data_IF_191066655414
#
_entry.id   IF_191066655414
#
_cell.length_a   1.000
_cell.length_b   1.000
_cell.length_c   1.000
_cell.angle_alpha   90.00
_cell.angle_beta   90.00
_cell.angle_gamma   90.00
#
_symmetry.space_group_name_H-M   'P 1'
#
loop_
_entity.id
_entity.type
_entity.pdbx_description
1 polymer ?
#
# COMPACT_ATOMS: atom_id res chain seq x y z
N UNK A 1 22.79 -20.47 37.84
CA UNK A 1 23.93 -19.70 37.41
C UNK A 1 23.92 -20.33 35.61
N UNK A 2 23.53 -19.45 34.87
CA UNK A 2 23.99 -18.77 33.77
C UNK A 2 23.08 -18.05 32.87
N UNK A 3 23.12 -16.72 33.19
CA UNK A 3 22.22 -15.36 32.50
C UNK A 3 23.08 -15.98 31.06
N UNK A 4 22.46 -15.88 29.70
CA UNK A 4 22.06 -15.68 28.44
C UNK A 4 22.04 -14.11 28.02
N UNK A 5 22.92 -13.40 28.30
CA UNK A 5 22.24 -12.37 27.34
C UNK A 5 22.05 -12.44 25.65
N UNK A 6 20.48 -11.96 25.50
CA UNK A 6 20.60 -12.01 23.78
C UNK A 6 20.67 -10.31 23.72
N UNK A 7 21.88 -9.96 23.60
CA UNK A 7 22.76 -9.05 23.15
C UNK A 7 22.28 -9.20 21.63
N UNK A 8 21.30 -9.09 20.81
CA UNK A 8 21.00 -8.64 19.62
C UNK A 8 21.11 -7.31 18.96
N UNK A 9 22.37 -7.01 18.70
CA UNK A 9 22.78 -5.54 18.41
C UNK A 9 22.36 -4.90 16.94
N UNK A 10 21.53 -4.79 17.12
CA UNK A 10 21.39 -4.22 14.94
C UNK A 10 22.64 -2.86 14.66
N UNK A 11 23.76 -3.47 13.97
CA UNK A 11 24.58 -2.19 13.91
C UNK A 11 23.69 -1.95 12.79
N UNK A 12 22.78 -0.79 11.96
CA UNK A 12 21.98 -0.26 11.17
C UNK A 12 22.51 1.10 11.01
N UNK A 13 22.53 1.42 9.51
CA UNK A 13 22.26 2.86 9.35
C UNK A 13 21.53 3.55 10.22
N UNK A 14 22.07 4.81 10.53
CA UNK A 14 21.59 5.52 11.66
C UNK A 14 20.49 6.39 11.65
N UNK A 15 19.65 6.05 11.09
CA UNK A 15 18.07 6.50 10.59
C UNK A 15 17.08 5.65 11.06
N UNK A 16 16.33 6.17 11.99
CA UNK A 16 15.15 5.55 11.92
C UNK A 16 14.30 5.00 10.75
N UNK A 17 13.69 3.41 11.31
CA UNK A 17 12.72 3.21 9.99
C UNK A 17 11.21 4.10 9.91
N UNK A 18 11.13 3.92 8.18
CA UNK A 18 9.92 4.67 8.38
C UNK A 18 8.55 4.58 8.89
N UNK A 19 8.50 3.05 9.38
CA UNK A 19 7.52 2.82 10.35
C UNK A 19 7.76 1.62 11.29
N UNK A 20 7.52 1.89 12.59
CA UNK A 20 7.75 0.82 13.45
C UNK A 20 6.37 0.49 14.20
N UNK A 21 6.08 -0.88 14.61
CA UNK A 21 5.19 -1.31 15.10
C UNK A 21 5.88 -2.01 16.07
N UNK A 22 4.85 -1.94 17.60
CA UNK A 22 5.28 -2.66 18.90
C UNK A 22 4.17 -3.09 19.65
N UNK A 23 3.91 -4.25 19.10
CA UNK A 23 2.59 -4.78 20.00
C UNK A 23 1.39 -4.36 20.15
N UNK A 24 1.35 -3.92 18.60
CA UNK A 24 0.47 -3.00 18.13
C UNK A 24 -1.20 -3.92 18.29
N UNK A 25 -2.40 -3.37 19.18
CA UNK A 25 -3.29 -4.03 19.20
C UNK A 25 -4.26 -3.21 18.72
N UNK A 26 -4.95 -3.60 17.68
CA UNK A 26 -6.52 -2.54 17.13
C UNK A 26 -7.67 -3.91 17.81
N UNK A 27 -8.53 -2.95 18.59
CA UNK A 27 -9.82 -3.69 19.28
C UNK A 27 -11.10 -3.17 18.63
N UNK A 28 -12.22 -4.15 17.67
CA UNK A 28 -13.88 -3.51 18.04
C UNK A 28 -14.83 -4.36 17.93
N UNK A 29 -15.74 -3.41 19.00
CA UNK A 29 -17.00 -4.41 20.12
C UNK A 29 -16.22 -5.46 20.63
N UNK A 30 -15.23 -5.05 21.42
CA UNK A 30 -14.34 -6.05 22.61
C UNK A 30 -13.37 -7.25 21.85
N UNK A 31 -13.54 -7.40 20.85
CA UNK A 31 -12.82 -8.66 19.58
C UNK A 31 -11.17 -7.97 19.52
N UNK A 32 -10.38 -8.34 19.30
CA UNK A 32 -8.88 -7.93 18.60
C UNK A 32 -9.38 -8.50 17.63
N UNK A 33 -8.79 -7.51 16.22
CA UNK A 33 -9.18 -7.68 14.89
C UNK A 33 -7.76 -7.51 14.30
N UNK A 34 -6.48 -7.19 14.83
CA UNK A 34 -5.23 -7.27 14.72
C UNK A 34 -4.43 -6.85 15.79
N UNK A 35 -3.79 -7.98 15.82
CA UNK A 35 -2.24 -7.76 16.81
C UNK A 35 -1.31 -8.11 15.98
N UNK A 36 0.14 -6.73 15.97
CA UNK A 36 1.00 -6.91 15.25
C UNK A 36 2.06 -6.53 16.39
N UNK A 37 3.02 -7.81 16.66
CA UNK A 37 4.04 -8.13 17.67
C UNK A 37 4.92 -7.22 17.64
N UNK A 38 5.53 -7.22 16.26
CA UNK A 38 7.07 -6.50 15.71
C UNK A 38 6.18 -6.21 14.53
N UNK A 39 6.97 -5.01 13.85
CA UNK A 39 7.38 -4.50 12.58
C UNK A 39 8.13 -3.59 12.34
N UNK A 40 8.72 -3.34 11.45
CA UNK A 40 9.53 -2.17 10.83
C UNK A 40 9.17 -2.18 9.03
N UNK A 41 9.14 -1.35 8.99
CA UNK A 41 9.20 -0.61 7.18
C UNK A 41 9.97 0.55 7.13
N UNK A 42 11.65 -0.21 6.44
CA UNK A 42 12.81 1.00 6.40
C UNK A 42 12.17 2.00 5.60
N UNK A 43 12.99 2.85 5.42
CA UNK A 43 13.00 3.64 4.48
C UNK A 43 13.47 3.50 2.82
N UNK A 44 12.31 3.67 2.11
CA UNK A 44 12.29 3.13 0.65
C UNK A 44 12.22 2.00 0.53
N UNK A 45 11.59 0.95 1.94
CA UNK A 45 12.00 -0.74 1.40
C UNK A 45 9.92 -0.29 0.88
N UNK A 46 10.34 -1.27 -0.86
CA UNK A 46 9.15 -1.96 -0.73
C UNK A 46 8.62 -3.46 -0.35
N UNK A 47 7.25 -4.16 -0.13
CA UNK A 47 7.12 -4.83 0.45
C UNK A 47 5.38 -4.90 -0.08
N UNK A 48 4.92 -6.25 -0.02
CA UNK A 48 3.49 -6.67 -0.26
C UNK A 48 2.91 -7.52 1.23
N UNK A 49 1.81 -6.88 1.50
CA UNK A 49 1.14 -7.80 2.56
C UNK A 49 0.04 -8.74 2.11
N UNK A 50 0.09 -9.44 2.10
CA UNK A 50 -0.39 -10.82 1.62
C UNK A 50 -1.45 -11.66 2.43
N UNK A 51 -2.80 -12.00 1.98
CA UNK A 51 -3.34 -13.05 3.04
C UNK A 51 -5.01 -12.92 3.16
N UNK A 52 -5.42 -13.84 2.86
CA UNK A 52 -7.24 -13.97 2.49
C UNK A 52 -8.07 -12.74 2.97
N UNK A 53 -9.14 -12.65 2.99
CA UNK A 53 -10.58 -11.94 2.61
C UNK A 53 -10.70 -11.76 4.59
N UNK A 54 -10.73 -10.86 5.01
CA UNK A 54 -11.40 -10.86 6.60
C UNK A 54 -9.63 -10.95 7.85
N UNK A 55 -8.46 -11.08 6.64
CA UNK A 55 -7.30 -11.34 7.60
C UNK A 55 -7.22 -10.31 8.60
N UNK A 56 -7.29 -9.61 8.12
CA UNK A 56 -6.93 -7.80 8.87
C UNK A 56 -6.05 -7.17 8.34
N UNK A 57 -5.59 -7.06 6.95
CA UNK A 57 -5.03 -6.28 6.17
C UNK A 57 -5.44 -4.60 5.97
N UNK A 58 -6.79 -4.37 5.55
CA UNK A 58 -7.39 -3.25 5.71
C UNK A 58 -7.27 -2.60 7.38
N UNK A 59 -6.84 -3.92 8.05
CA UNK A 59 -7.08 -2.67 9.61
C UNK A 59 -5.95 -2.62 9.51
N UNK A 60 -4.69 -3.31 9.29
CA UNK A 60 -3.24 -2.68 9.30
C UNK A 60 -2.76 -1.33 8.50
N UNK A 61 -3.60 -1.15 6.83
CA UNK A 61 -3.27 -0.20 6.64
C UNK A 61 -4.37 1.07 7.23
N UNK A 62 -5.23 0.98 7.66
CA UNK A 62 -5.53 2.17 8.85
C UNK A 62 -5.02 2.33 10.09
N UNK A 63 -4.69 1.53 10.41
CA UNK A 63 -3.73 2.06 11.61
C UNK A 63 -2.10 2.44 10.99
N UNK A 64 -1.49 2.09 10.04
CA UNK A 64 -0.28 2.76 9.61
C UNK A 64 -0.65 4.11 9.23
N UNK A 65 -2.33 4.27 8.22
CA UNK A 65 -2.44 5.41 8.01
C UNK A 65 -3.14 6.48 9.22
N UNK A 66 -2.76 6.13 10.53
CA UNK A 66 -3.29 6.61 11.80
C UNK A 66 -4.84 6.89 11.23
N UNK A 67 -5.66 6.07 10.37
CA UNK A 67 -7.20 6.57 10.47
C UNK A 67 -8.31 5.57 11.48
N UNK A 68 -7.36 4.68 12.35
CA UNK A 68 -7.93 4.32 13.38
C UNK A 68 -7.06 4.42 14.15
N UNK A 69 -6.94 3.55 15.55
CA UNK A 69 -5.43 3.98 16.66
C UNK A 69 -6.00 2.63 17.43
N UNK A 70 -4.35 2.27 17.95
CA UNK A 70 -4.28 0.87 18.64
C UNK A 70 -4.40 1.22 20.34
N UNK A 71 -4.57 -0.02 20.98
CA UNK A 71 -4.95 0.08 22.51
C UNK A 71 -3.77 0.95 23.05
N UNK A 72 -4.39 2.10 23.78
CA UNK A 72 -3.55 2.68 24.55
C UNK A 72 -2.26 1.63 25.64
N UNK A 73 -1.01 1.60 25.19
CA UNK A 73 0.11 1.13 25.78
C UNK A 73 1.02 2.47 26.52
N UNK A 74 2.04 1.78 27.52
CA UNK A 74 2.98 2.81 28.15
C UNK A 74 3.95 2.94 27.17
N UNK A 75 4.20 2.41 26.54
CA UNK A 75 5.66 2.15 25.72
C UNK A 75 4.42 2.72 23.79
N UNK A 76 4.25 3.35 23.01
CA UNK A 76 3.59 3.93 22.26
C UNK A 76 3.55 2.58 20.92
N UNK A 77 3.26 2.08 20.51
CA UNK A 77 2.53 0.93 19.54
C UNK A 77 3.09 1.21 17.94
N UNK A 78 3.16 2.72 17.76
CA UNK A 78 3.37 3.32 16.32
C UNK A 78 4.14 3.88 16.55
N UNK A 79 5.34 4.10 15.74
CA UNK A 79 6.61 5.11 15.48
C UNK A 79 6.49 5.63 13.92
N UNK A 80 6.56 6.41 13.25
CA UNK A 80 6.25 7.04 12.45
C UNK A 80 7.84 7.55 12.24
N UNK A 81 8.83 7.04 11.62
CA UNK A 81 10.44 7.62 11.67
C UNK A 81 11.13 8.08 13.16
N UNK A 82 10.26 7.29 14.13
CA UNK A 82 10.77 7.26 15.38
C UNK A 82 9.75 8.40 16.10
N UNK A 83 9.25 8.96 15.38
CA UNK A 83 8.24 9.57 16.42
C UNK A 83 6.71 9.15 16.80
N UNK A 84 6.65 8.89 17.56
CA UNK A 84 5.57 8.22 18.52
C UNK A 84 4.01 9.59 18.25
N UNK A 85 3.95 10.67 18.65
CA UNK A 85 3.26 11.81 17.97
C UNK A 85 3.05 12.56 16.55
N UNK A 86 3.75 11.95 15.91
CA UNK A 86 3.49 12.10 14.21
C UNK A 86 2.13 12.08 13.99
N UNK A 87 1.43 13.35 13.51
CA UNK A 87 0.09 13.53 13.38
C UNK A 87 0.14 13.29 11.45
N UNK A 88 -1.75 12.83 11.74
CA UNK A 88 -2.24 12.59 10.76
C UNK A 88 -2.03 13.26 9.08
N UNK A 89 -1.45 14.59 9.52
CA UNK A 89 -1.01 15.21 8.45
C UNK A 89 0.10 15.09 7.89
N UNK A 90 1.21 14.83 8.76
CA UNK A 90 2.91 14.06 9.01
C UNK A 90 3.05 13.00 7.98
N UNK A 91 1.56 12.00 8.12
CA UNK A 91 1.83 10.84 7.56
C UNK A 91 0.91 10.74 6.48
N UNK A 92 0.06 11.54 6.07
CA UNK A 92 -0.38 11.71 5.03
C UNK A 92 0.59 12.50 3.78
N UNK A 93 1.40 13.61 4.28
CA UNK A 93 2.22 13.52 3.22
C UNK A 93 3.06 13.24 3.06
N UNK A 94 3.40 12.48 3.88
CA UNK A 94 4.39 11.16 3.01
C UNK A 94 4.25 9.72 2.68
N UNK A 95 2.79 9.54 2.81
CA UNK A 95 1.89 8.84 2.45
C UNK A 95 0.84 8.98 1.19
N UNK A 96 1.24 8.09 -0.04
CA UNK A 96 0.50 8.33 -1.24
C UNK A 96 -0.86 7.14 -1.28
N UNK A 97 -1.73 7.30 -0.68
CA UNK A 97 -2.79 6.06 -0.77
C UNK A 97 -3.89 6.16 -1.97
N UNK A 98 -3.71 4.93 -2.28
CA UNK A 98 -4.59 4.13 -3.67
C UNK A 98 -5.63 2.99 -3.41
N UNK A 99 -6.94 3.21 -2.53
CA UNK A 99 -7.90 1.95 -2.53
C UNK A 99 -8.69 1.53 -3.60
N UNK A 100 -8.96 0.38 -3.67
CA UNK A 100 -10.17 -0.05 -4.66
C UNK A 100 -11.33 0.64 -4.38
N UNK A 101 -11.77 0.87 -3.15
CA UNK A 101 -13.05 1.49 -2.94
C UNK A 101 -13.20 3.19 -3.48
N UNK A 102 -11.59 3.76 -3.73
CA UNK A 102 -11.99 5.55 -3.89
C UNK A 102 -12.44 5.66 -4.99
N UNK A 103 -12.42 4.42 -6.16
CA UNK A 103 -13.16 4.96 -7.47
C UNK A 103 -14.51 5.00 -7.21
N UNK A 104 -15.49 4.20 -6.28
CA UNK A 104 -16.71 4.45 -5.88
C UNK A 104 -17.13 6.02 -5.08
N UNK A 105 -16.17 6.59 -4.91
CA UNK A 105 -16.59 7.71 -3.78
C UNK A 105 -16.57 8.91 -4.85
N UNK A 106 -15.80 8.68 -6.06
CA UNK A 106 -16.19 9.71 -7.35
C UNK A 106 -17.21 9.56 -7.97
N UNK A 107 -18.14 10.64 -7.26
CA UNK A 107 -19.75 10.25 -7.89
C UNK A 107 -19.79 11.51 -8.34
N UNK A 108 -19.21 12.55 -8.86
CA UNK A 108 -19.34 13.93 -9.39
C UNK A 108 -18.82 13.97 -10.91
N UNK A 109 -19.24 14.28 -11.88
CA UNK A 109 -18.61 14.38 -13.42
C UNK A 109 -17.75 15.98 -12.90
N UNK A 110 -16.49 15.62 -13.65
CA UNK A 110 -15.20 16.26 -13.28
C UNK A 110 -14.10 15.75 -14.43
N UNK A 111 -13.38 16.54 -15.77
CA UNK A 111 -12.37 15.77 -15.62
C UNK A 111 -11.54 15.31 -15.01
N UNK A 112 -10.93 14.52 -15.62
CA UNK A 112 -9.43 13.42 -15.04
C UNK A 112 -8.77 13.90 -13.79
N UNK A 113 -8.13 15.00 -14.86
CA UNK A 113 -7.04 16.13 -13.95
C UNK A 113 -7.66 16.43 -12.50
N UNK A 114 -8.64 16.95 -12.59
CA UNK A 114 -9.10 17.26 -11.48
C UNK A 114 -9.12 16.89 -10.13
N UNK A 115 -9.45 15.64 -10.50
CA UNK A 115 -9.39 14.17 -9.29
C UNK A 115 -7.81 14.26 -9.12
N UNK A 116 -6.09 14.12 -9.89
CA UNK A 116 -5.51 14.66 -9.69
C UNK A 116 -4.59 15.83 -8.69
N UNK A 117 -5.10 16.85 -9.35
CA UNK A 117 -4.93 18.26 -8.57
C UNK A 117 -5.37 18.03 -7.35
N UNK A 118 -6.71 17.53 -7.28
CA UNK A 118 -7.08 17.56 -5.56
C UNK A 118 -6.23 16.55 -4.85
N UNK A 119 -5.30 15.69 -5.40
CA UNK A 119 -4.42 15.35 -4.58
C UNK A 119 -3.63 16.07 -3.79
N UNK A 120 -3.28 17.00 -4.28
CA UNK A 120 -2.52 18.06 -3.86
C UNK A 120 -2.91 18.85 -2.39
N UNK A 121 -4.23 18.80 -2.45
CA UNK A 121 -5.12 19.13 -1.08
C UNK A 121 -5.71 18.08 -0.55
N UNK A 122 -5.62 17.19 -0.49
CA UNK A 122 -5.80 15.35 0.27
C UNK A 122 -7.23 15.32 0.12
N UNK A 123 -8.01 15.47 -1.82
CA UNK A 123 -8.98 15.87 -1.85
C UNK A 123 -9.33 14.77 -2.99
N UNK A 124 -10.98 14.34 -3.26
CA UNK A 124 -11.15 14.05 -4.61
C UNK A 124 -11.25 14.48 -5.71
N UNK A 125 -10.95 15.66 -5.68
CA UNK A 125 -11.49 16.72 -6.87
C UNK A 125 -11.05 18.39 -6.22
N UNK A 126 -10.75 19.28 -7.07
CA UNK A 126 -10.29 20.61 -6.30
C UNK A 126 -11.22 21.26 -5.28
N UNK A 127 -11.08 21.65 -4.03
CA UNK A 127 -12.12 21.90 -3.46
C UNK A 127 -12.53 23.68 -3.24
N UNK A 128 -13.54 23.32 -3.42
CA UNK A 128 -14.59 24.55 -3.71
C UNK A 128 -13.82 25.96 -3.42
N UNK A 129 -12.75 26.30 -2.06
CA UNK A 129 -12.54 27.47 -2.10
C UNK A 129 -10.90 27.83 -2.10
N UNK A 130 -10.31 26.32 -2.99
CA UNK A 130 -9.06 26.69 -3.47
C UNK A 130 -9.53 27.07 -4.95
N UNK A 131 -7.94 27.37 -5.29
CA UNK A 131 -8.00 28.36 -6.60
C UNK A 131 -6.69 27.86 -6.96
N UNK A 132 -6.67 26.51 -7.56
CA UNK A 132 -5.13 25.96 -8.06
C UNK A 132 -4.60 26.30 -9.21
N UNK A 133 -3.44 26.77 -9.18
CA UNK A 133 -2.72 27.15 -9.99
C UNK A 133 -2.09 27.05 -11.03
N UNK A 134 -2.17 27.43 -12.51
CA UNK A 134 -1.35 26.27 -13.54
C UNK A 134 -0.36 26.19 -13.44
N UNK A 135 0.78 26.41 -12.51
CA UNK A 135 1.59 25.91 -12.30
C UNK A 135 1.49 24.10 -11.25
N UNK A 136 -0.03 24.27 -10.48
CA UNK A 136 -0.79 22.85 -9.95
C UNK A 136 -0.82 22.00 -11.31
N UNK A 137 -1.74 22.32 -11.98
CA UNK A 137 -1.95 21.57 -13.33
C UNK A 137 -1.02 20.97 -14.01
N UNK A 138 -0.42 22.02 -14.49
CA UNK A 138 1.21 21.36 -15.28
C UNK A 138 2.10 20.21 -14.65
N UNK A 139 2.11 20.83 -12.85
CA UNK A 139 2.72 19.47 -12.55
C UNK A 139 1.75 17.91 -12.51
N UNK A 140 0.43 18.21 -12.31
CA UNK A 140 -0.51 17.21 -12.53
C UNK A 140 -0.68 16.45 -13.26
N UNK A 141 -0.28 17.06 -15.02
CA UNK A 141 -0.34 16.69 -16.27
C UNK A 141 1.44 15.38 -16.16
N UNK A 142 2.31 16.33 -15.58
CA UNK A 142 3.63 16.05 -15.76
C UNK A 142 3.47 14.74 -15.08
N UNK A 143 2.88 14.45 -14.04
CA UNK A 143 2.50 12.87 -13.20
C UNK A 143 1.81 11.86 -13.75
N UNK A 144 0.47 12.78 -14.69
CA UNK A 144 -0.60 11.30 -15.34
C UNK A 144 0.48 11.25 -16.70
N UNK A 145 1.64 12.63 -17.18
CA UNK A 145 1.95 11.46 -18.10
C UNK A 145 3.26 10.23 -17.80
N UNK A 146 3.37 10.12 -16.80
CA UNK A 146 4.54 9.14 -16.52
C UNK A 146 3.88 7.74 -16.43
N UNK A 147 2.38 7.93 -15.93
CA UNK A 147 1.46 7.28 -15.63
C UNK A 147 1.41 6.58 -17.47
N UNK A 148 1.22 7.21 -17.93
CA UNK A 148 0.69 7.41 -19.36
C UNK A 148 -0.95 7.58 -19.39
N UNK A 149 -1.75 8.27 -18.97
CA UNK A 149 -2.45 8.41 -18.29
C UNK A 149 -2.65 10.36 -19.10
N UNK A 150 -1.96 10.89 -19.44
CA UNK A 150 -2.05 12.39 -19.93
C UNK A 150 -3.61 12.75 -21.38
N UNK A 151 -3.24 11.97 -22.04
CA UNK A 151 -4.42 11.71 -22.86
C UNK A 151 -5.58 12.00 -22.75
N UNK A 152 -6.34 11.60 -21.43
CA UNK A 152 -7.40 11.52 -20.82
C UNK A 152 -7.44 12.66 -19.63
N UNK A 153 -6.41 13.31 -19.63
CA UNK A 153 -6.87 14.29 -18.51
C UNK A 153 -7.96 15.38 -18.33
N UNK A 154 -8.55 15.67 -19.62
CA UNK A 154 -9.86 16.47 -19.85
C UNK A 154 -10.87 15.49 -20.16
N UNK A 155 -11.11 14.22 -19.88
CA UNK A 155 -11.98 13.42 -20.25
C UNK A 155 -12.54 13.49 -18.73
N UNK A 156 -14.17 13.38 -18.85
CA UNK A 156 -15.07 12.92 -17.64
C UNK A 156 -14.36 12.29 -16.98
N UNK A 157 -13.91 11.83 -15.88
CA UNK A 157 -13.69 10.63 -15.01
C UNK A 157 -14.70 9.35 -15.06
N UNK A 158 -15.64 9.75 -14.90
CA UNK A 158 -17.10 9.18 -15.01
C UNK A 158 -17.40 8.17 -16.29
N UNK A 159 -16.91 8.54 -17.02
CA UNK A 159 -16.64 7.63 -18.59
C UNK A 159 -15.53 7.38 -18.43
N UNK A 160 -14.35 6.90 -17.78
CA UNK A 160 -13.54 6.12 -17.66
C UNK A 160 -13.13 4.72 -17.58
N UNK A 161 -12.29 3.84 -18.29
CA UNK A 161 -12.83 2.30 -18.11
C UNK A 161 -11.93 2.61 -16.54
N UNK A 162 -12.05 1.57 -15.64
CA UNK A 162 -11.97 0.91 -14.43
C UNK A 162 -9.79 1.15 -14.64
N UNK A 163 -9.46 0.38 -14.83
CA UNK A 163 -7.97 0.45 -15.17
C UNK A 163 -7.44 2.03 -15.40
N UNK A 164 -8.28 2.88 -15.90
CA UNK A 164 -8.26 4.25 -16.66
C UNK A 164 -8.26 4.71 -15.45
N UNK A 165 -9.28 4.93 -14.55
CA UNK A 165 -9.31 5.45 -13.64
C UNK A 165 -8.60 5.29 -12.67
N UNK A 166 -8.36 3.90 -12.39
CA UNK A 166 -7.15 3.12 -11.29
C UNK A 166 -5.87 4.35 -11.69
N UNK A 167 -5.31 4.38 -12.88
CA UNK A 167 -4.37 5.03 -13.20
C UNK A 167 -4.19 6.66 -12.57
N UNK A 168 -5.19 7.00 -13.02
CA UNK A 168 -5.74 8.28 -12.79
C UNK A 168 -5.59 8.50 -10.95
N UNK A 169 -6.29 7.55 -10.30
CA UNK A 169 -5.73 7.40 -8.74
C UNK A 169 -4.59 7.42 -8.70
N UNK A 170 -3.73 6.32 -9.05
CA UNK A 170 -2.11 6.64 -8.58
C UNK A 170 -1.30 8.09 -9.15
N UNK A 171 -1.87 8.44 -10.21
CA UNK A 171 -1.32 9.98 -10.29
C UNK A 171 -1.58 11.01 -9.51
N UNK A 172 -2.73 11.11 -8.45
CA UNK A 172 -3.77 11.58 -7.57
C UNK A 172 -2.78 11.23 -6.29
N UNK A 173 -2.15 10.07 -5.70
CA UNK A 173 -1.28 9.66 -5.17
C UNK A 173 -0.02 10.14 -5.14
N UNK A 174 0.35 10.42 -6.08
CA UNK A 174 1.96 10.60 -6.72
C UNK A 174 2.36 12.21 -6.46
N UNK A 175 1.27 12.85 -7.00
CA UNK A 175 1.09 14.46 -7.14
C UNK A 175 1.87 15.38 -5.82
N UNK A 176 1.50 15.00 -4.77
CA UNK A 176 2.48 15.33 -3.57
C UNK A 176 3.60 14.92 -2.85
N UNK A 177 4.10 14.35 -3.99
CA UNK A 177 5.73 13.73 -3.57
C UNK A 177 6.41 12.94 -2.66
N UNK A 178 5.21 11.67 -2.73
CA UNK A 178 5.45 10.92 -0.98
C UNK A 178 5.97 9.76 -1.02
N UNK A 179 7.02 9.54 -0.09
CA UNK A 179 7.92 8.48 0.09
C UNK A 179 7.40 7.29 0.20
N UNK A 180 6.29 6.66 0.33
CA UNK A 180 5.59 5.59 0.17
C UNK A 180 4.09 5.96 -0.24
N UNK A 181 3.93 4.47 -1.15
CA UNK A 181 2.80 4.73 -2.07
C UNK A 181 1.95 3.52 -1.55
N UNK A 182 1.04 3.51 -0.88
CA UNK A 182 -0.32 2.32 -0.08
C UNK A 182 -1.19 1.93 -1.40
N UNK A 183 -0.84 0.89 -1.95
CA UNK A 183 -1.89 0.07 -3.07
C UNK A 183 -2.77 -0.74 -2.40
N UNK A 184 -4.02 -0.28 -2.27
CA UNK A 184 -4.83 -1.25 -1.26
C UNK A 184 -5.61 -2.10 -2.48
N UNK A 185 -5.47 -3.43 -2.20
CA UNK A 185 -5.70 -4.38 -3.87
C UNK A 185 -6.19 -3.75 -5.15
N UNK A 186 -5.21 -3.45 -5.90
CA UNK A 186 -5.07 -2.07 -7.49
C UNK A 186 -5.73 -2.63 -8.23
N UNK A 187 -5.29 -4.22 -8.34
CA UNK A 187 -5.93 -4.95 -9.85
C UNK A 187 -7.54 -5.35 -9.21
N UNK A 188 -7.97 -5.29 -8.15
CA UNK A 188 -9.59 -6.05 -8.08
C UNK A 188 -10.51 -5.11 -9.10
N UNK A 189 -11.37 -5.99 -10.24
CA UNK A 189 -12.32 -5.20 -10.55
C UNK A 189 -11.86 -5.30 -12.09
N UNK A 190 -10.32 -5.26 -12.21
CA UNK A 190 -10.04 -4.97 -13.59
C UNK A 190 -9.75 -6.13 -14.56
N UNK A 191 -10.26 -6.10 -15.76
CA UNK A 191 -9.64 -7.04 -16.85
C UNK A 191 -8.19 -7.18 -17.00
N UNK A 192 -7.89 -8.38 -18.03
CA UNK A 192 -6.46 -8.34 -17.98
C UNK A 192 -5.40 -7.09 -18.90
N UNK A 193 -6.33 -6.65 -19.61
CA UNK A 193 -5.26 -5.44 -20.09
C UNK A 193 -5.80 -3.93 -18.71
N UNK A 194 -6.52 -3.91 -18.30
CA UNK A 194 -6.74 -2.85 -17.30
C UNK A 194 -5.27 -3.48 -16.22
N UNK A 195 -5.41 -4.68 -15.49
CA UNK A 195 -4.26 -5.10 -14.67
C UNK A 195 -2.74 -5.16 -15.22
N UNK A 196 -2.58 -5.37 -16.41
CA UNK A 196 -1.09 -4.92 -17.12
C UNK A 196 -0.65 -4.03 -17.42
N UNK A 197 -1.16 -3.07 -17.22
CA UNK A 197 -1.47 -1.22 -17.38
C UNK A 197 -1.59 -0.63 -15.77
N UNK A 198 -1.73 -1.11 -15.04
CA UNK A 198 -2.00 -0.99 -13.38
C UNK A 198 -0.45 -1.63 -12.71
N UNK A 199 0.03 -2.97 -13.43
CA UNK A 199 1.26 -3.80 -12.73
C UNK A 199 2.09 -2.55 -13.68
N UNK A 200 2.13 -2.15 -14.66
CA UNK A 200 3.26 -1.57 -14.85
C UNK A 200 3.02 -0.10 -15.07
N UNK A 201 2.58 1.22 -14.42
CA UNK A 201 2.24 1.68 -13.19
C UNK A 201 3.05 1.75 -11.66
N UNK A 202 2.84 0.18 -11.34
CA UNK A 202 3.44 0.02 -10.05
C UNK A 202 4.95 -0.01 -10.21
N UNK A 203 4.99 -0.44 -11.25
CA UNK A 203 6.92 -0.72 -11.53
C UNK A 203 7.50 0.61 -12.27
N UNK A 204 6.84 1.48 -12.84
CA UNK A 204 7.08 3.07 -12.88
C UNK A 204 7.18 3.48 -11.83
N UNK A 205 6.31 3.42 -10.94
CA UNK A 205 6.39 4.07 -9.43
C UNK A 205 7.71 3.67 -8.26
N UNK A 206 8.08 2.24 -8.76
CA UNK A 206 8.95 1.79 -8.24
C UNK A 206 10.46 1.94 -8.37
N UNK A 207 10.46 1.77 -10.25
CA UNK A 207 11.74 2.44 -10.54
C UNK A 207 12.15 4.12 -10.56
N UNK A 208 10.90 4.82 -10.07
CA UNK A 208 11.12 6.38 -9.81
C UNK A 208 11.87 6.45 -8.13
N UNK A 209 12.02 5.01 -8.23
CA UNK A 209 12.45 5.33 -6.25
C UNK A 209 12.07 5.19 -5.05
N UNK A 210 10.53 5.52 -5.55
CA UNK A 210 9.62 5.36 -4.32
C UNK A 210 8.52 4.13 -3.64
N UNK A 211 8.66 3.94 -2.02
CA UNK A 211 8.32 2.41 -2.08
C UNK A 211 6.95 2.46 -2.42
N UNK A 212 6.90 0.87 -2.43
CA UNK A 212 5.56 0.67 -2.96
C UNK A 212 5.04 -0.16 -1.26
N UNK A 213 4.02 0.03 -0.48
CA UNK A 213 3.04 -1.24 0.63
C UNK A 213 1.76 -1.65 -0.54
N UNK A 214 2.26 -2.63 -0.85
CA UNK A 214 1.17 -3.15 -1.82
C UNK A 214 0.03 -3.56 -0.72
N UNK A 215 -0.96 -4.20 -1.06
CA UNK A 215 -2.03 -5.23 -0.40
C UNK A 215 -2.50 -5.83 -1.49
N UNK A 216 -2.44 -6.94 -1.24
CA UNK A 216 -3.38 -7.91 -2.09
C UNK A 216 -3.66 -9.70 -1.86
N UNK A 217 -4.53 -10.41 -2.31
CA UNK A 217 -4.43 -11.48 -1.82
C UNK A 217 -4.31 -12.27 -3.38
N UNK A 218 -3.57 -11.80 -4.18
CA UNK A 218 -3.12 -12.49 -5.60
C UNK A 218 -1.55 -12.00 -5.70
N UNK A 219 -0.90 -13.38 -5.69
CA UNK A 219 0.16 -13.42 -5.87
C UNK A 219 1.04 -12.56 -7.45
N UNK A 220 0.19 -12.75 -8.26
CA UNK A 220 0.38 -12.23 -9.35
C UNK A 220 0.39 -10.66 -9.69
N UNK A 221 -0.09 -9.78 -8.48
CA UNK A 221 -0.22 -8.98 -8.30
C UNK A 221 1.20 -8.02 -7.75
N UNK A 222 2.03 -9.12 -7.24
CA UNK A 222 3.50 -8.82 -6.39
C UNK A 222 4.53 -8.48 -7.63
N UNK A 223 5.06 -7.21 -7.78
CA UNK A 223 5.82 -7.19 -9.18
C UNK A 223 6.56 -7.73 -8.60
N UNK A 224 8.24 -7.21 -9.37
CA UNK A 224 9.50 -7.91 -9.34
C UNK A 224 10.69 -7.03 -8.13
N UNK A 225 9.93 -5.77 -8.47
CA UNK A 225 10.67 -5.08 -7.79
C UNK A 225 10.20 -4.87 -5.96
N UNK A 226 9.11 -5.59 -5.95
CA UNK A 226 8.85 -5.79 -4.08
C UNK A 226 9.38 -7.29 -3.81
N UNK A 227 10.51 -7.28 -2.89
CA UNK A 227 11.10 -8.68 -2.45
C UNK A 227 10.64 -9.12 -0.88
N UNK A 228 9.77 -8.05 -0.38
CA UNK A 228 9.58 -8.64 1.29
C UNK A 228 8.01 -8.40 0.96
N UNK A 229 7.58 -9.93 2.02
CA UNK A 229 6.00 -10.59 2.09
C UNK A 229 6.11 -10.04 3.76
N UNK A 230 4.83 -9.47 4.00
CA UNK A 230 4.01 -9.84 5.18
C UNK A 230 2.94 -10.56 4.77
N UNK A 231 2.62 -11.75 5.71
CA UNK A 231 1.60 -12.67 5.68
C UNK A 231 0.72 -12.43 6.57
N UNK A 232 -0.54 -12.16 6.49
CA UNK A 232 -1.21 -11.63 7.77
C UNK A 232 -2.46 -12.66 7.85
N UNK A 233 -2.66 -13.66 8.85
CA UNK A 233 -3.59 -14.17 8.87
C UNK A 233 -4.43 -14.42 10.54
N UNK A 234 -5.82 -14.22 10.13
CA UNK A 234 -6.43 -13.86 11.27
C UNK A 234 -6.09 -13.20 12.54
N UNK A 235 -6.11 -11.62 11.66
CA UNK A 235 -5.78 -10.58 13.08
C UNK A 235 -3.97 -10.71 13.06
N UNK A 236 -3.23 -11.55 12.87
CA UNK A 236 -1.74 -11.72 13.52
C UNK A 236 -1.17 -11.71 12.10
N UNK A 237 0.39 -11.24 12.52
CA UNK A 237 1.48 -11.78 11.50
C UNK A 237 1.89 -13.16 11.40
N UNK A 238 1.60 -13.67 10.33
CA UNK A 238 1.87 -15.37 9.88
C UNK A 238 3.20 -15.39 9.84
N UNK A 239 3.59 -14.58 9.08
CA UNK A 239 5.06 -14.73 8.66
C UNK A 239 5.47 -13.41 8.10
N UNK A 240 6.90 -13.26 7.98
CA UNK A 240 7.68 -11.74 7.48
C UNK A 240 9.09 -12.16 6.91
N UNK A 241 9.22 -12.27 5.89
CA UNK A 241 10.49 -12.53 5.00
C UNK A 241 10.34 -12.23 3.67
N UNK A 242 11.53 -12.84 2.98
CA UNK A 242 11.51 -12.75 1.59
C UNK A 242 10.47 -12.88 0.67
N UNK A 243 10.40 -12.04 -0.25
CA UNK A 243 9.43 -12.97 -1.77
C UNK A 243 9.62 -14.55 -1.59
N UNK A 244 11.23 -14.79 -1.84
CA UNK A 244 11.35 -16.30 -2.45
C UNK A 244 11.23 -17.49 -1.29
N UNK A 245 11.55 -16.70 0.20
CA UNK A 245 10.93 -17.81 1.15
C UNK A 245 9.76 -18.19 1.32
N UNK A 246 8.90 -16.94 1.04
CA UNK A 246 7.52 -17.13 1.33
C UNK A 246 6.46 -17.18 0.52
N UNK A 247 7.19 -17.33 -0.98
CA UNK A 247 5.98 -17.70 -2.43
C UNK A 247 6.39 -19.06 -2.29
N UNK A 248 6.32 -20.39 -1.79
CA UNK A 248 6.10 -21.61 -1.86
C UNK A 248 4.67 -22.47 -1.48
N UNK A 249 5.04 -23.53 -1.89
CA UNK A 249 3.61 -24.50 -2.01
C UNK A 249 2.81 -24.41 -0.27
N UNK A 250 4.50 -24.76 0.46
CA UNK A 250 3.55 -24.99 1.81
C UNK A 250 3.21 -23.66 2.77
N UNK A 251 4.10 -22.55 2.38
CA UNK A 251 3.87 -21.26 3.46
C UNK A 251 2.02 -20.88 2.25
N UNK A 252 1.96 -20.86 1.66
CA UNK A 252 0.71 -19.90 1.20
C UNK A 252 -0.84 -21.18 1.27
N UNK A 253 -0.18 -22.57 1.23
CA UNK A 253 -0.92 -23.15 1.70
C UNK A 253 -1.58 -23.24 3.32
N UNK A 254 -0.48 -23.14 4.19
CA UNK A 254 -0.90 -22.71 5.47
C UNK A 254 -1.78 -21.30 5.46
N UNK A 255 -1.03 -20.46 4.67
CA UNK A 255 -2.10 -19.07 4.84
C UNK A 255 -3.18 -18.78 4.43
N UNK A 256 -3.82 -19.89 3.40
CA UNK A 256 -5.03 -19.82 2.54
C UNK A 256 -5.74 -20.97 3.16
N UNK A 257 -5.42 -22.13 4.06
CA UNK A 257 -6.00 -23.20 4.48
C UNK A 257 -6.53 -24.05 3.42
N UNK A 258 -5.82 -24.01 2.39
CA UNK A 258 -6.00 -25.24 0.92
C UNK A 258 -4.86 -25.39 0.46
N UNK A 259 -5.04 -26.70 -0.02
CA UNK A 259 -4.01 -26.76 -0.77
C UNK A 259 -3.53 -25.69 -2.14
N UNK A 260 -2.31 -25.20 -1.97
CA UNK A 260 -1.72 -23.93 -3.17
C UNK A 260 -0.51 -24.79 -3.62
N UNK A 261 -0.01 -24.34 -5.05
CA UNK A 261 1.09 -24.33 -5.39
C UNK A 261 1.32 -23.71 -6.02
N UNK A 262 2.46 -22.55 -5.95
CA UNK A 262 2.66 -21.59 -6.42
C UNK A 262 4.11 -21.98 -7.75
N UNK A 263 4.03 -20.96 -8.66
CA UNK A 263 4.44 -21.14 -9.54
C UNK A 263 5.07 -19.82 -10.44
N UNK A 264 6.67 -19.91 -10.07
CA UNK A 264 7.60 -18.77 -11.32
C UNK A 264 7.42 -18.56 -12.67
N UNK A 265 6.53 -17.84 -13.13
CA UNK A 265 5.95 -17.95 -14.53
C UNK A 265 6.95 -17.40 -15.30
N UNK A 266 7.69 -16.39 -14.43
CA UNK A 266 8.42 -15.11 -15.01
C UNK A 266 9.83 -14.81 -13.91
N UNK A 267 11.04 -14.62 -14.34
CA UNK A 267 11.71 -13.88 -13.45
C UNK A 267 11.29 -12.95 -12.29
N UNK A 268 10.72 -13.13 -11.12
CA UNK A 268 10.16 -12.36 -10.41
C UNK A 268 8.24 -12.16 -10.29
N UNK A 269 7.78 -12.95 -11.00
CA UNK A 269 6.44 -13.16 -11.22
C UNK A 269 5.57 -14.37 -11.02
N UNK A 270 5.05 -14.44 -9.81
CA UNK A 270 4.84 -15.68 -9.35
C UNK A 270 3.01 -15.91 -9.87
N UNK A 271 2.52 -17.47 -10.01
CA UNK A 271 1.21 -17.79 -9.68
C UNK A 271 1.07 -18.54 -9.01
N UNK A 272 -0.22 -18.24 -8.00
CA UNK A 272 -0.95 -19.05 -7.60
C UNK A 272 -2.43 -20.47 -7.80
N UNK A 273 -2.26 -21.32 -7.88
CA UNK A 273 -3.23 -21.98 -8.18
C UNK A 273 -3.78 -22.89 -6.94
N UNK A 274 -4.74 -23.23 -7.19
CA UNK A 274 -5.25 -24.70 -6.44
C UNK A 274 -5.92 -25.74 -6.90
N UNK A 275 -5.62 -26.89 -5.88
CA UNK A 275 -6.76 -28.02 -6.60
C UNK A 275 -7.81 -28.50 -6.05
N UNK A 276 -8.98 -28.58 -6.35
CA UNK A 276 -10.25 -29.12 -5.85
C UNK A 276 -10.55 -30.48 -5.93
#
# INVERSE_FOLDING_TARGET
MADSQFEGGCEADSRPPFLCLNNAIVKRSGRTILHVGSFELAEGESMALLGPNGAGKSTFIKLITREILPLYQDEPPVLFRGNARATLEDVKKSLGIVSSTMQDQITVHMPAIEVVVGGLYGSLGVPKRVNASEDDYARCRKTMATLGVESIADRDVMTLSTGQARRVLFARALVHDPDVVVLDEPCTGLDPQGMHYVRRSMRAIAQSGRAILLVTHYAEDIIPEIERLLLIKDGSVHADGSKEELLRDEAMSSLFDVPMSVAEVTPGHYSLTSEY
#
